data_IF_612065412613
#
_entry.id   IF_612065412613
#
_cell.length_a   1.000
_cell.length_b   1.000
_cell.length_c   1.000
_cell.angle_alpha   90.00
_cell.angle_beta   90.00
_cell.angle_gamma   90.00
#
_symmetry.space_group_name_H-M   'P 1'
#
loop_
_entity.id
_entity.type
_entity.pdbx_description
1 polymer ?
#
# COMPACT_ATOMS: atom_id res chain seq x y z
N UNK A 1 -7.09 1.53 28.89
CA UNK A 1 -8.49 0.96 27.85
C UNK A 1 -9.24 -0.34 28.58
N UNK A 2 -8.65 -1.17 28.65
CA UNK A 2 -9.05 -2.35 29.21
C UNK A 2 -9.87 -2.34 30.92
N UNK A 3 -9.41 -1.44 31.58
CA UNK A 3 -9.83 -1.27 32.78
C UNK A 3 -11.14 -0.28 33.22
N UNK A 4 -12.07 -1.03 33.32
CA UNK A 4 -13.22 -0.88 33.54
C UNK A 4 -13.53 0.12 34.45
N UNK A 5 -14.81 0.71 34.98
CA UNK A 5 -14.98 1.55 36.25
C UNK A 5 -14.92 0.91 37.48
N UNK A 6 -15.59 -0.61 37.57
CA UNK A 6 -15.84 -1.22 38.43
C UNK A 6 -14.52 -2.33 38.40
N UNK A 7 -13.80 -2.12 38.04
CA UNK A 7 -12.31 -2.83 37.66
C UNK A 7 -11.71 -1.49 39.03
N UNK A 8 -11.59 -0.58 38.65
CA UNK A 8 -11.01 0.28 39.42
C UNK A 8 -11.76 0.78 40.92
N UNK A 9 -12.80 0.82 41.10
CA UNK A 9 -13.72 0.36 42.75
C UNK A 9 -12.76 -0.96 43.15
N UNK A 10 -12.90 -1.94 42.31
CA UNK A 10 -12.31 -3.22 43.07
C UNK A 10 -10.90 -2.79 43.46
N UNK A 11 -10.49 -2.64 42.62
CA UNK A 11 -8.70 -2.05 43.13
C UNK A 11 -8.65 -1.20 44.59
N UNK A 12 -9.37 -0.27 44.29
CA UNK A 12 -9.53 0.39 45.65
C UNK A 12 -10.00 -0.67 47.07
N UNK A 13 -10.60 -0.91 46.39
CA UNK A 13 -11.53 -2.25 47.59
C UNK A 13 -10.25 -2.91 47.89
N UNK A 14 -9.35 -3.75 47.44
CA UNK A 14 -8.09 -4.49 47.60
C UNK A 14 -7.36 -3.95 48.45
N UNK A 15 -7.01 -2.58 47.99
CA UNK A 15 -5.85 -1.80 48.60
C UNK A 15 -6.52 -1.39 49.87
N UNK A 16 -7.38 -1.33 50.43
CA UNK A 16 -8.15 -1.32 51.56
C UNK A 16 -8.03 -2.05 52.47
N UNK A 17 -8.29 -3.52 51.81
CA UNK A 17 -8.02 -4.71 53.13
C UNK A 17 -6.49 -4.77 52.95
N UNK A 18 -6.03 -4.28 51.85
CA UNK A 18 -4.75 -4.68 52.50
C UNK A 18 -4.04 -3.82 53.21
N UNK A 19 -4.17 -2.49 53.51
CA UNK A 19 -3.78 -1.39 54.49
C UNK A 19 -4.44 -2.08 56.08
N UNK A 20 -6.13 -2.86 55.57
CA UNK A 20 -6.41 -2.86 57.13
C UNK A 20 -5.95 -3.94 57.23
N UNK A 21 -5.02 -5.07 56.49
CA UNK A 21 -4.52 -6.14 57.17
C UNK A 21 -2.79 -5.92 57.82
N UNK A 22 -2.11 -4.56 56.87
CA UNK A 22 -1.15 -4.35 57.37
C UNK A 22 -1.26 -3.82 58.76
N UNK A 23 -2.23 -3.19 59.26
CA UNK A 23 -2.08 -2.39 60.33
C UNK A 23 -2.93 -3.43 61.29
N UNK A 24 -3.77 -4.04 61.99
CA UNK A 24 -4.40 -4.62 62.71
C UNK A 24 -3.27 -6.17 62.91
N UNK A 25 -2.98 -6.44 61.52
CA UNK A 25 -1.70 -7.84 61.67
C UNK A 25 -2.56 -9.24 61.87
N UNK A 26 -4.08 -8.62 61.85
CA UNK A 26 -5.08 -10.11 62.33
C UNK A 26 -5.21 -10.90 61.07
N UNK A 27 -4.89 -12.23 61.44
CA UNK A 27 -5.30 -13.16 60.41
C UNK A 27 -6.62 -13.35 59.64
N UNK A 28 -7.40 -13.31 60.25
CA UNK A 28 -8.84 -12.98 59.43
C UNK A 28 -8.87 -12.12 58.79
N UNK A 29 -8.10 -10.43 58.95
CA UNK A 29 -7.83 -9.59 57.45
C UNK A 29 -6.82 -9.86 56.42
N UNK A 30 -5.75 -10.82 56.96
CA UNK A 30 -5.12 -11.55 55.90
C UNK A 30 -5.88 -12.93 55.19
N UNK A 31 -6.59 -13.30 55.64
CA UNK A 31 -7.23 -14.45 54.83
C UNK A 31 -8.62 -13.62 53.77
N UNK A 32 -9.00 -12.55 53.90
CA UNK A 32 -10.04 -11.64 53.55
C UNK A 32 -9.27 -10.75 52.43
N UNK A 33 -7.99 -9.92 52.53
CA UNK A 33 -6.80 -9.67 51.53
C UNK A 33 -6.70 -10.55 50.86
N UNK A 34 -6.29 -11.90 50.89
CA UNK A 34 -5.58 -12.88 50.31
C UNK A 34 -6.89 -13.11 49.20
N UNK A 35 -8.41 -13.54 49.80
CA UNK A 35 -9.35 -14.37 48.82
C UNK A 35 -9.51 -13.01 47.78
N UNK A 36 -9.85 -11.94 48.39
CA UNK A 36 -10.19 -10.91 47.40
C UNK A 36 -9.36 -10.31 46.49
N UNK A 37 -7.96 -10.37 46.92
CA UNK A 37 -7.16 -10.58 45.61
C UNK A 37 -7.12 -11.64 44.99
N UNK A 38 -7.15 -12.58 45.25
CA UNK A 38 -7.11 -13.88 44.12
C UNK A 38 -8.26 -13.50 42.61
N UNK A 39 -9.46 -13.58 43.49
CA UNK A 39 -10.75 -12.82 42.69
C UNK A 39 -10.61 -11.89 42.05
N UNK A 40 -10.26 -10.70 42.47
CA UNK A 40 -9.68 -9.35 41.83
C UNK A 40 -8.43 -9.58 40.48
N UNK A 41 -7.80 -10.52 40.55
CA UNK A 41 -6.58 -10.69 40.04
C UNK A 41 -6.97 -11.88 38.61
N UNK A 42 -8.30 -12.62 38.67
CA UNK A 42 -8.65 -13.46 37.86
C UNK A 42 -9.80 -12.55 36.77
N UNK A 43 -10.48 -11.72 37.71
CA UNK A 43 -11.68 -10.75 36.65
C UNK A 43 -10.63 -9.87 36.20
N UNK A 44 -9.52 -9.42 36.42
CA UNK A 44 -8.96 -8.42 35.81
C UNK A 44 -7.78 -9.13 34.39
N UNK A 45 -7.57 -10.08 34.28
CA UNK A 45 -7.34 -11.08 33.68
C UNK A 45 -8.05 -11.24 32.59
N UNK A 46 -9.25 -11.94 33.26
CA UNK A 46 -10.20 -12.18 31.90
C UNK A 46 -11.04 -11.07 31.02
N UNK A 47 -10.99 -9.55 31.88
CA UNK A 47 -11.40 -8.57 31.05
C UNK A 47 -10.08 -7.91 30.15
N UNK A 48 -8.92 -8.67 30.75
CA UNK A 48 -7.83 -7.88 29.42
C UNK A 48 -8.04 -9.36 28.66
N UNK A 49 -8.34 -10.02 28.83
CA UNK A 49 -7.80 -11.30 27.60
C UNK A 49 -9.39 -10.76 26.53
N UNK A 50 -10.57 -10.77 27.57
CA UNK A 50 -11.52 -9.93 26.13
C UNK A 50 -11.84 -8.84 25.16
N UNK A 51 -10.82 -8.11 26.32
CA UNK A 51 -10.79 -6.42 25.49
C UNK A 51 -9.31 -6.79 24.54
N UNK A 52 -8.95 -7.62 24.24
CA UNK A 52 -7.72 -7.77 23.21
C UNK A 52 -8.31 -8.72 22.16
N UNK A 53 -9.50 -9.37 22.81
CA UNK A 53 -9.75 -10.71 21.81
C UNK A 53 -10.49 -9.65 21.03
N UNK A 54 -11.76 -8.88 21.16
CA UNK A 54 -12.46 -7.89 20.38
C UNK A 54 -11.51 -6.99 19.89
N UNK A 55 -10.55 -6.42 20.49
CA UNK A 55 -9.31 -5.62 19.56
C UNK A 55 -8.75 -6.12 18.35
N UNK A 56 -8.80 -7.40 18.65
CA UNK A 56 -8.27 -8.34 17.04
C UNK A 56 -8.67 -8.82 16.58
N UNK A 57 -10.51 -9.05 16.60
CA UNK A 57 -11.15 -10.16 16.18
C UNK A 57 -11.14 -9.24 14.82
N UNK A 58 -10.73 -10.01 13.92
CA UNK A 58 -10.25 -10.39 12.36
C UNK A 58 -11.57 -9.96 11.49
N UNK A 59 -13.36 -10.09 12.36
CA UNK A 59 -14.56 -10.30 11.57
C UNK A 59 -14.85 -8.77 11.86
N UNK A 60 -14.69 -7.98 12.44
CA UNK A 60 -14.86 -6.96 12.45
C UNK A 60 -14.26 -5.71 12.76
N UNK A 61 -12.70 -5.65 12.04
CA UNK A 61 -11.50 -4.96 11.56
C UNK A 61 -10.70 -5.39 10.53
N UNK A 62 -10.26 -4.12 9.90
CA UNK A 62 -10.04 -4.37 8.79
C UNK A 62 -7.94 -4.55 8.79
N UNK A 63 -7.45 -4.96 7.69
CA UNK A 63 -6.13 -5.25 7.97
C UNK A 63 -5.25 -3.67 8.47
N UNK A 64 -5.97 -2.72 8.11
CA UNK A 64 -5.10 -1.07 8.27
C UNK A 64 -5.63 -1.30 10.22
N UNK A 65 -6.79 -1.46 10.01
CA UNK A 65 -7.26 -0.90 11.44
C UNK A 65 -5.86 -2.39 12.69
N UNK A 66 -6.30 -3.52 12.72
CA UNK A 66 -5.48 -4.62 13.21
C UNK A 66 -3.97 -3.80 13.27
N UNK A 67 -3.39 -3.25 12.31
CA UNK A 67 -2.38 -3.09 12.29
C UNK A 67 -1.75 -1.70 13.40
N UNK A 68 -2.97 -0.78 13.02
CA UNK A 68 -3.27 0.06 13.97
C UNK A 68 -3.13 0.34 15.27
N UNK A 69 -4.17 -1.10 15.87
CA UNK A 69 -4.23 -1.32 16.77
C UNK A 69 -2.93 -2.12 17.92
N UNK A 70 -2.38 -3.14 16.83
CA UNK A 70 -1.30 -3.24 17.06
C UNK A 70 0.57 -2.41 17.23
N UNK A 71 0.14 -1.39 16.27
CA UNK A 71 1.07 -0.49 16.76
C UNK A 71 0.97 0.72 18.02
N UNK A 72 -0.83 0.84 18.15
CA UNK A 72 -0.84 1.46 19.77
C UNK A 72 -0.08 0.81 20.95
N UNK A 73 -0.56 -0.72 20.75
CA UNK A 73 -0.14 -1.45 22.05
C UNK A 73 1.68 -1.50 22.15
N UNK A 74 1.89 -2.15 21.32
CA UNK A 74 3.46 -2.13 20.95
C UNK A 74 4.45 -1.00 21.51
N UNK A 75 4.16 0.40 21.24
CA UNK A 75 4.29 1.49 21.31
C UNK A 75 5.53 1.85 20.50
N UNK A 76 5.05 0.86 19.15
CA UNK A 76 5.96 1.77 18.05
C UNK A 76 5.76 2.90 18.20
N UNK A 77 6.55 3.27 18.64
CA UNK A 77 6.40 5.07 17.70
C UNK A 77 5.87 5.57 16.02
N UNK A 78 4.91 5.47 16.15
CA UNK A 78 4.23 5.85 14.61
C UNK A 78 5.17 7.34 14.53
N UNK A 79 6.78 6.85 14.18
CA UNK A 79 7.29 8.17 13.30
C UNK A 79 6.58 8.39 12.53
N UNK A 80 5.44 9.29 12.80
CA UNK A 80 5.02 10.40 11.09
C UNK A 80 6.25 10.04 10.38
N UNK A 81 6.80 9.32 9.53
CA UNK A 81 7.90 9.28 8.74
C UNK A 81 7.58 10.36 7.62
N UNK A 82 7.67 11.85 8.27
CA UNK A 82 8.11 12.80 7.24
C UNK A 82 10.13 12.36 7.38
N UNK A 83 9.95 12.07 6.87
CA UNK A 83 11.78 12.07 6.32
C UNK A 83 12.08 13.25 5.80
N UNK A 84 12.03 14.44 6.73
CA UNK A 84 12.79 15.61 6.35
C UNK A 84 14.43 14.87 6.08
N UNK A 85 14.87 14.58 4.30
CA UNK A 85 15.62 14.73 3.64
C UNK A 85 16.40 15.81 4.05
N UNK A 86 17.28 15.81 4.74
CA UNK A 86 18.00 17.09 5.24
C UNK A 86 19.54 17.51 4.50
N UNK A 87 19.87 16.60 3.62
CA UNK A 87 20.99 15.94 2.85
C UNK A 87 20.64 15.25 1.73
N UNK A 88 21.25 15.23 0.10
CA UNK A 88 21.25 14.19 -0.65
C UNK A 88 22.43 14.44 -1.31
N UNK A 89 23.51 13.54 -1.72
CA UNK A 89 24.83 13.64 -2.35
C UNK A 89 24.68 12.82 -3.97
N UNK A 90 24.69 14.31 -4.58
CA UNK A 90 24.75 13.76 -5.90
C UNK A 90 25.88 13.84 -6.46
N UNK A 91 26.07 13.38 -7.39
CA UNK A 91 27.88 13.40 -8.28
C UNK A 91 28.66 13.64 -7.36
N UNK A 92 28.96 13.48 -6.15
CA UNK A 92 29.99 14.11 -5.32
C UNK A 92 29.98 15.30 -4.18
N UNK A 93 28.37 15.96 -4.88
CA UNK A 93 28.58 17.14 -4.54
C UNK A 93 26.97 16.83 -2.86
N UNK A 94 27.75 17.25 -2.17
CA UNK A 94 26.32 17.74 -0.54
C UNK A 94 25.64 18.76 -0.91
N UNK A 95 24.35 18.51 -1.40
CA UNK A 95 22.89 19.26 -1.53
C UNK A 95 22.07 19.30 -0.07
N UNK A 96 22.10 20.32 0.13
CA UNK A 96 21.57 21.26 1.55
C UNK A 96 20.49 21.91 1.37
N UNK A 97 20.65 22.42 0.46
CA UNK A 97 18.91 22.96 -0.08
C UNK A 97 17.77 22.40 -0.18
N UNK A 98 16.45 22.61 -0.39
CA UNK A 98 15.61 22.05 -0.55
C UNK A 98 15.42 21.89 -1.95
N UNK A 99 15.06 23.03 -2.56
CA UNK A 99 15.27 23.50 -3.97
C UNK A 99 16.39 22.18 -5.20
N UNK A 100 17.48 22.21 -4.17
CA UNK A 100 18.66 21.50 -4.54
C UNK A 100 18.45 20.34 -4.74
N UNK A 101 18.16 19.66 -3.08
CA UNK A 101 17.83 17.97 -2.81
C UNK A 101 16.81 17.94 -3.90
N UNK A 102 15.45 18.50 -4.20
CA UNK A 102 14.25 18.28 -5.37
C UNK A 102 14.67 18.07 -6.64
N UNK A 103 15.92 19.35 -6.95
CA UNK A 103 16.33 18.97 -8.53
C UNK A 103 17.23 17.51 -8.39
N UNK A 104 18.01 17.33 -7.28
CA UNK A 104 18.92 16.09 -7.22
C UNK A 104 18.18 14.91 -7.82
N UNK A 105 16.70 14.99 -6.49
CA UNK A 105 16.29 13.66 -7.51
C UNK A 105 15.78 13.12 -8.66
N UNK A 106 14.80 14.86 -9.31
CA UNK A 106 13.88 14.47 -10.50
C UNK A 106 15.53 14.08 -11.47
N UNK A 107 16.78 14.85 -11.35
CA UNK A 107 17.68 14.22 -12.31
C UNK A 107 17.74 13.16 -12.52
N UNK A 108 18.13 12.43 -10.40
CA UNK A 108 18.17 10.98 -10.72
C UNK A 108 17.22 10.41 -11.41
N UNK A 109 16.24 10.39 -10.75
CA UNK A 109 15.06 9.56 -11.39
C UNK A 109 14.57 9.71 -12.99
N UNK A 110 14.60 10.71 -13.69
CA UNK A 110 14.65 11.00 -15.09
C UNK A 110 15.92 10.26 -16.10
N UNK A 111 17.32 10.16 -15.09
CA UNK A 111 17.93 9.52 -15.82
C UNK A 111 18.89 7.91 -15.37
N UNK A 112 18.24 7.69 -14.86
CA UNK A 112 18.74 6.32 -14.44
C UNK A 112 17.91 5.07 -15.54
N UNK A 113 17.03 5.23 -15.91
CA UNK A 113 16.97 4.20 -17.00
C UNK A 113 17.68 4.26 -18.31
N UNK A 114 18.48 5.36 -18.73
CA UNK A 114 19.26 5.80 -19.75
C UNK A 114 20.48 5.52 -19.21
N UNK A 115 20.81 5.41 -18.03
CA UNK A 115 22.49 5.11 -17.13
C UNK A 115 22.07 3.67 -17.42
N UNK A 116 21.09 3.08 -16.68
CA UNK A 116 21.37 1.24 -16.77
C UNK A 116 21.24 0.60 -17.92
N UNK A 117 20.67 1.39 -19.01
CA UNK A 117 20.94 0.76 -20.38
C UNK A 117 22.11 1.24 -21.00
N UNK A 118 23.19 1.64 -20.86
CA UNK A 118 24.06 2.26 -21.54
C UNK A 118 25.25 1.36 -20.30
N UNK A 119 24.90 0.77 -19.07
CA UNK A 119 25.54 0.15 -18.01
C UNK A 119 25.39 -1.23 -18.83
N UNK A 120 24.30 -1.61 -19.53
CA UNK A 120 24.15 -3.48 -19.85
C UNK A 120 24.84 -3.20 -21.19
N UNK A 121 24.56 -1.92 -21.93
CA UNK A 121 25.21 -2.50 -23.35
C UNK A 121 26.88 -2.44 -23.29
N UNK A 122 27.47 -1.38 -22.46
CA UNK A 122 28.94 -1.63 -22.07
C UNK A 122 29.33 -3.15 -21.54
N UNK A 123 28.39 -3.99 -20.90
CA UNK A 123 28.68 -4.83 -20.33
C UNK A 123 28.59 -6.28 -20.97
N UNK A 124 27.35 -5.92 -22.15
CA UNK A 124 27.00 -7.09 -23.15
C UNK A 124 27.94 -7.01 -24.57
N UNK A 125 28.92 -7.14 -24.31
CA UNK A 125 29.91 -7.14 -25.58
C UNK A 125 30.01 -8.59 -26.33
N UNK A 126 28.91 -8.59 -26.72
CA UNK A 126 28.62 -10.21 -27.22
C UNK A 126 27.14 -10.92 -27.21
N UNK A 127 26.40 -10.91 -26.04
CA UNK A 127 25.18 -10.98 -26.46
C UNK A 127 24.49 -10.21 -27.56
N UNK A 128 24.42 -10.81 -28.86
CA UNK A 128 23.33 -10.90 -29.90
C UNK A 128 22.14 -10.58 -29.65
N UNK A 129 21.67 -9.73 -30.47
CA UNK A 129 20.15 -8.73 -30.12
C UNK A 129 18.81 -10.51 -29.87
N UNK A 130 19.15 -10.62 -28.67
CA UNK A 130 18.08 -11.98 -28.74
C UNK A 130 16.61 -11.37 -28.89
N UNK A 131 16.74 -11.98 -30.41
CA UNK A 131 15.31 -11.58 -31.13
C UNK A 131 14.09 -11.90 -30.02
N UNK A 132 13.25 -11.14 -29.33
CA UNK A 132 12.12 -11.06 -28.57
C UNK A 132 10.86 -12.00 -29.26
N UNK A 133 10.93 -11.89 -30.90
CA UNK A 133 10.28 -12.36 -31.24
C UNK A 133 10.06 -13.71 -31.32
N UNK A 134 11.04 -14.39 -30.83
CA UNK A 134 11.09 -16.17 -30.47
C UNK A 134 10.54 -16.73 -29.60
N UNK A 135 9.87 -15.81 -28.75
CA UNK A 135 9.15 -15.69 -27.38
C UNK A 135 7.81 -15.29 -27.28
N UNK A 136 7.61 -14.78 -28.38
CA UNK A 136 6.12 -14.15 -28.61
C UNK A 136 5.44 -15.32 -29.52
N UNK A 137 4.40 -15.60 -28.49
CA UNK A 137 3.08 -16.59 -28.55
C UNK A 137 2.71 -15.92 -30.76
N UNK A 138 2.22 -16.48 -31.51
CA UNK A 138 1.81 -16.01 -32.84
C UNK A 138 0.76 -14.91 -32.53
N UNK A 139 1.71 -14.03 -34.10
CA UNK A 139 0.73 -13.23 -33.81
C UNK A 139 -0.99 -12.96 -33.69
N UNK A 140 -1.62 -12.79 -32.91
CA UNK A 140 -2.78 -12.47 -32.85
C UNK A 140 -3.52 -11.47 -34.21
N UNK A 141 -3.96 -12.43 -34.81
CA UNK A 141 -5.11 -11.48 -36.14
C UNK A 141 -5.48 -10.33 -35.72
N UNK A 142 -6.34 -10.00 -34.35
CA UNK A 142 -7.05 -9.19 -33.72
C UNK A 142 -6.46 -8.30 -33.05
N UNK A 143 -6.81 -6.77 -33.83
CA UNK A 143 -6.53 -5.44 -33.32
C UNK A 143 -7.42 -5.67 -31.77
N UNK A 144 -6.69 -4.62 -31.05
CA UNK A 144 -6.85 -3.72 -29.99
C UNK A 144 -7.96 -2.84 -30.33
N UNK A 145 -9.17 -2.13 -30.05
CA UNK A 145 -10.33 -1.42 -30.41
C UNK A 145 -10.32 -1.12 -29.35
N UNK A 146 -10.32 0.45 -28.93
CA UNK A 146 -10.36 1.68 -28.02
C UNK A 146 -11.74 2.44 -28.12
N UNK A 147 -13.09 1.38 -27.28
CA UNK A 147 -14.49 1.82 -27.50
C UNK A 147 -14.20 2.82 -26.64
N UNK A 148 -15.51 3.91 -27.03
CA UNK A 148 -15.46 5.42 -26.26
C UNK A 148 -15.96 5.08 -25.18
N UNK A 149 -15.54 6.43 -24.18
CA UNK A 149 -15.76 6.38 -22.93
C UNK A 149 -16.98 6.58 -22.78
N UNK A 150 -18.10 6.17 -21.89
CA UNK A 150 -19.58 6.56 -21.31
C UNK A 150 -19.44 7.44 -19.92
N UNK A 151 -20.51 8.21 -19.98
CA UNK A 151 -21.16 8.65 -18.47
C UNK A 151 -21.10 8.21 -17.53
N UNK A 152 -21.95 6.98 -17.85
CA UNK A 152 -22.22 6.14 -16.67
C UNK A 152 -20.72 5.55 -15.94
N UNK A 153 -19.95 4.93 -16.86
CA UNK A 153 -18.50 4.87 -16.39
C UNK A 153 -17.77 5.18 -15.63
N UNK A 154 -17.85 6.78 -16.03
CA UNK A 154 -17.42 7.88 -15.13
C UNK A 154 -17.62 8.24 -13.57
N UNK A 155 -18.81 8.07 -14.13
CA UNK A 155 -19.43 7.98 -12.60
C UNK A 155 -19.41 7.09 -11.89
N UNK A 156 -19.35 6.19 -12.06
CA UNK A 156 -19.17 4.63 -11.54
C UNK A 156 -17.41 4.93 -10.86
N UNK A 157 -16.56 5.36 -11.57
CA UNK A 157 -15.41 5.55 -11.80
C UNK A 157 -15.30 6.74 -10.25
N UNK A 158 -15.52 7.53 -10.51
CA UNK A 158 -16.39 8.60 -9.34
C UNK A 158 -16.38 8.27 -8.18
N UNK A 159 -17.45 7.46 -8.19
CA UNK A 159 -18.27 6.76 -6.93
C UNK A 159 -16.79 5.88 -6.27
N UNK A 160 -16.38 5.13 -7.26
CA UNK A 160 -15.46 4.38 -6.00
C UNK A 160 -14.18 4.84 -6.06
N UNK A 161 -14.00 6.43 -6.47
CA UNK A 161 -12.61 6.51 -5.30
C UNK A 161 -12.02 6.36 -3.79
N UNK A 162 -11.43 6.14 -3.52
CA UNK A 162 -11.35 5.70 -1.98
C UNK A 162 -10.65 7.85 -1.17
N UNK A 163 -11.64 7.87 -0.49
CA UNK A 163 -11.53 9.50 0.13
C UNK A 163 -10.15 8.85 1.27
N UNK A 164 -9.36 9.88 1.27
CA UNK A 164 -8.04 9.82 1.81
C UNK A 164 -7.00 9.88 1.56
N UNK A 165 -7.11 9.61 0.20
CA UNK A 165 -5.91 9.19 -0.98
C UNK A 165 -5.02 10.85 -1.33
N UNK A 166 -4.00 11.46 -1.08
CA UNK A 166 -3.19 12.07 -1.05
C UNK A 166 -3.39 12.89 -3.07
N UNK A 167 -3.62 14.21 -3.06
CA UNK A 167 -3.78 15.05 -4.48
C UNK A 167 -2.21 14.90 -4.65
N UNK A 168 -3.00 15.01 -6.61
CA UNK A 168 -1.09 15.61 -7.12
C UNK A 168 -1.14 16.76 -7.24
N UNK A 169 -0.70 16.99 -8.52
CA UNK A 169 0.05 18.40 -8.26
C UNK A 169 -1.01 19.27 -8.24
N UNK A 170 -1.95 18.81 -8.35
CA UNK A 170 -3.13 20.28 -8.62
C UNK A 170 -4.30 20.08 -7.74
N UNK A 171 -3.60 19.52 -6.46
CA UNK A 171 -4.45 19.77 -5.15
C UNK A 171 -5.54 19.13 -5.02
N UNK A 172 -5.72 18.90 -5.97
CA UNK A 172 -7.87 18.17 -5.83
C UNK A 172 -8.10 16.75 -5.66
N UNK A 173 -8.57 16.55 -3.87
CA UNK A 173 -8.59 15.58 -3.62
C UNK A 173 -9.89 14.49 -3.81
N UNK A 174 -10.27 13.52 -3.51
CA UNK A 174 -10.82 12.49 -4.59
C UNK A 174 -12.64 13.10 -3.41
N UNK A 175 -12.97 13.81 -2.80
CA UNK A 175 -13.91 13.88 -1.88
C UNK A 175 -14.49 15.30 -2.67
N UNK A 176 -13.45 16.43 -3.33
CA UNK A 176 -13.99 17.45 -3.91
C UNK A 176 -14.74 17.20 -5.53
N UNK A 177 -13.74 16.17 -5.98
CA UNK A 177 -14.36 15.24 -7.55
C UNK A 177 -15.56 14.74 -7.24
N UNK A 178 -15.69 14.20 -6.22
CA UNK A 178 -17.19 13.40 -5.55
C UNK A 178 -18.23 14.22 -5.71
N UNK A 179 -18.04 14.91 -5.00
CA UNK A 179 -19.40 15.96 -4.94
C UNK A 179 -19.49 17.04 -6.16
N UNK A 180 -18.37 17.59 -7.08
CA UNK A 180 -18.76 18.04 -7.95
C UNK A 180 -18.78 17.06 -9.22
N UNK A 181 -18.85 15.54 -8.47
CA UNK A 181 -19.30 14.83 -10.03
C UNK A 181 -20.39 15.29 -11.05
N UNK A 182 -21.45 15.94 -10.78
CA UNK A 182 -22.40 16.08 -11.65
C UNK A 182 -22.17 17.01 -12.87
N UNK A 183 -21.31 17.70 -12.66
CA UNK A 183 -20.56 19.20 -13.63
C UNK A 183 -19.12 18.39 -13.94
N UNK A 184 -18.74 17.07 -13.65
CA UNK A 184 -17.66 16.99 -14.04
C UNK A 184 -17.13 16.18 -15.23
N UNK A 185 -18.62 15.12 -15.14
CA UNK A 185 -18.58 13.89 -15.97
C UNK A 185 -18.47 14.41 -17.49
N UNK A 186 -19.28 15.43 -18.03
CA UNK A 186 -19.26 16.03 -19.08
C UNK A 186 -18.47 16.44 -19.68
N UNK A 187 -17.50 16.80 -19.26
CA UNK A 187 -16.51 17.65 -19.62
C UNK A 187 -15.25 16.74 -19.51
N UNK A 188 -15.64 15.71 -18.77
CA UNK A 188 -14.25 14.60 -18.61
C UNK A 188 -14.54 13.43 -19.51
N UNK A 189 -16.36 13.20 -20.03
CA UNK A 189 -16.37 12.21 -21.19
C UNK A 189 -15.71 12.97 -22.56
N UNK A 190 -15.90 14.22 -22.81
CA UNK A 190 -15.87 15.13 -24.04
C UNK A 190 -13.89 15.13 -24.11
N UNK A 191 -13.04 15.15 -22.67
CA UNK A 191 -11.67 15.29 -22.79
C UNK A 191 -10.82 14.01 -22.96
N UNK A 192 -11.70 12.86 -22.90
CA UNK A 192 -11.72 11.30 -22.47
C UNK A 192 -11.21 10.44 -23.97
N UNK A 193 -12.72 11.08 -24.23
CA UNK A 193 -12.88 10.44 -25.59
C UNK A 193 -12.31 11.15 -27.09
N UNK A 194 -11.92 12.52 -26.73
CA UNK A 194 -11.23 13.30 -27.64
C UNK A 194 -9.48 12.72 -27.38
N UNK A 195 -9.31 12.02 -26.66
CA UNK A 195 -7.51 11.54 -26.01
C UNK A 195 -7.83 10.02 -26.54
N UNK A 196 -9.13 9.46 -26.74
CA UNK A 196 -9.04 8.00 -27.32
C UNK A 196 -8.93 8.03 -28.70
N UNK A 197 -9.49 9.17 -29.69
CA UNK A 197 -9.76 9.07 -30.54
C UNK A 197 -8.85 9.54 -31.49
N UNK A 198 -8.11 10.70 -31.10
CA UNK A 198 -6.47 11.28 -31.76
C UNK A 198 -5.08 10.56 -31.09
N UNK A 199 -5.38 9.82 -29.96
CA UNK A 199 -4.09 9.02 -29.37
C UNK A 199 -3.17 10.86 -28.58
N UNK A 200 -3.79 11.53 -28.35
CA UNK A 200 -3.26 12.25 -27.25
C UNK A 200 -3.65 12.60 -26.54
N UNK A 201 -3.03 12.79 -25.57
CA UNK A 201 -3.21 12.85 -23.97
C UNK A 201 -2.83 14.41 -23.71
N UNK A 202 -3.20 14.76 -22.81
CA UNK A 202 -3.44 16.12 -22.52
C UNK A 202 -2.16 16.55 -21.31
N UNK A 203 -0.79 17.32 -22.05
CA UNK A 203 -0.02 17.36 -21.09
C UNK A 203 0.12 17.62 -19.95
N UNK A 204 -0.76 18.50 -19.26
CA UNK A 204 -1.39 19.07 -18.02
C UNK A 204 -1.66 17.59 -17.04
N UNK A 205 -2.01 16.49 -17.87
CA UNK A 205 -2.07 14.88 -17.33
C UNK A 205 -0.78 14.53 -16.88
N UNK A 206 -0.26 14.46 -18.05
CA UNK A 206 1.08 13.53 -17.53
C UNK A 206 2.31 14.41 -16.57
N UNK A 207 1.80 15.26 -15.53
CA UNK A 207 2.25 15.94 -14.59
C UNK A 207 2.04 14.77 -13.35
N UNK A 208 3.18 14.24 -12.64
CA UNK A 208 3.37 13.73 -11.63
C UNK A 208 4.10 14.80 -10.59
N UNK A 209 3.36 14.54 -8.99
CA UNK A 209 4.63 15.13 -7.77
C UNK A 209 5.00 14.04 -7.40
N UNK A 210 6.58 13.76 -7.87
CA UNK A 210 7.08 12.41 -6.88
C UNK A 210 7.25 12.61 -5.58
N UNK A 211 7.34 11.87 -5.09
CA UNK A 211 7.50 11.74 -3.53
C UNK A 211 8.82 10.94 -3.30
N UNK A 212 9.58 10.87 -3.11
CA UNK A 212 10.87 10.06 -2.84
C UNK A 212 10.90 9.13 -1.15
N UNK A 213 10.40 7.98 -1.41
CA UNK A 213 9.89 7.38 -0.21
C UNK A 213 11.44 5.98 0.17
N UNK A 214 12.11 6.31 1.13
CA UNK A 214 13.66 5.43 1.86
C UNK A 214 12.80 4.26 1.82
N UNK A 215 13.80 3.34 1.03
CA UNK A 215 13.82 1.94 1.28
C UNK A 215 14.52 1.17 2.49
N UNK A 216 15.82 1.55 1.98
CA UNK A 216 16.97 0.74 3.18
C UNK A 216 18.22 1.54 2.57
N UNK A 217 18.95 1.49 3.74
CA UNK A 217 20.66 1.86 3.32
C UNK A 217 20.83 3.76 3.79
N UNK A 218 21.61 4.22 3.14
CA UNK A 218 21.78 5.79 3.76
C UNK A 218 20.93 6.59 2.97
N UNK A 219 20.33 7.63 3.99
CA UNK A 219 19.48 9.25 3.46
C UNK A 219 19.65 9.44 2.55
N UNK A 220 21.00 9.55 2.46
CA UNK A 220 21.93 10.82 1.34
C UNK A 220 22.33 10.32 0.10
N UNK A 221 22.06 8.97 -0.44
CA UNK A 221 22.08 8.53 -1.32
C UNK A 221 20.32 8.13 -2.45
N UNK A 222 20.56 9.20 -3.44
CA UNK A 222 19.31 9.04 -4.13
C UNK A 222 18.59 7.52 -4.65
N UNK A 223 19.50 6.54 -5.07
CA UNK A 223 19.37 5.65 -5.05
C UNK A 223 18.82 4.27 -3.93
N UNK A 224 19.19 4.83 -2.55
CA UNK A 224 18.32 4.18 -1.60
C UNK A 224 16.51 4.74 -1.41
N UNK A 225 15.65 5.51 -2.60
CA UNK A 225 14.51 5.85 -2.31
C UNK A 225 13.83 5.16 -3.60
N UNK A 226 12.43 5.23 -3.02
CA UNK A 226 11.42 4.56 -4.59
C UNK A 226 10.96 5.55 -4.79
N UNK A 227 10.71 6.42 -5.83
CA UNK A 227 9.36 7.80 -6.71
C UNK A 227 8.08 6.89 -6.60
N UNK A 228 7.40 7.60 -5.81
CA UNK A 228 5.59 7.32 -5.73
C UNK A 228 5.70 8.68 -6.52
N UNK A 229 4.76 8.67 -7.48
CA UNK A 229 4.17 9.35 -8.56
C UNK A 229 2.70 9.61 -8.44
N UNK A 230 2.61 10.75 -7.52
CA UNK A 230 1.33 11.14 -6.91
C UNK A 230 0.78 12.16 -8.87
N UNK A 231 -0.23 11.36 -9.14
CA UNK A 231 -0.64 11.91 -10.28
C UNK A 231 -2.08 12.68 -10.46
N UNK A 232 -2.55 13.28 -10.91
CA UNK A 232 -4.05 14.12 -10.82
C UNK A 232 -4.90 13.12 -10.69
N UNK A 233 -6.26 13.26 -10.19
CA UNK A 233 -7.45 12.33 -10.34
C UNK A 233 -7.68 12.07 -11.28
N UNK A 234 -7.92 13.30 -12.08
CA UNK A 234 -8.67 12.82 -14.00
C UNK A 234 -7.58 12.07 -14.61
N UNK A 235 -6.36 12.37 -14.00
CA UNK A 235 -5.62 11.28 -15.01
C UNK A 235 -5.51 9.94 -14.51
N UNK A 236 -5.77 9.51 -13.14
CA UNK A 236 -5.97 8.26 -12.51
C UNK A 236 -7.66 7.79 -13.24
N UNK A 237 -8.25 8.43 -13.61
CA UNK A 237 -9.48 8.18 -14.20
C UNK A 237 -9.19 8.13 -15.85
N UNK A 238 -8.68 8.43 -16.09
CA UNK A 238 -8.16 7.77 -17.83
C UNK A 238 -7.63 6.52 -17.57
N UNK A 239 -6.16 6.79 -16.66
CA UNK A 239 -5.81 5.40 -16.82
C UNK A 239 -6.47 4.20 -16.45
N UNK A 240 -7.26 4.65 -15.73
CA UNK A 240 -7.85 3.15 -15.43
C UNK A 240 -9.10 2.80 -16.37
N UNK A 241 -9.85 3.46 -16.76
CA UNK A 241 -10.69 3.37 -18.32
C UNK A 241 -9.66 2.68 -19.12
N UNK A 242 -8.28 3.28 -19.31
CA UNK A 242 -7.29 2.52 -20.51
C UNK A 242 -7.07 1.19 -20.07
N UNK A 243 -6.85 1.17 -18.81
CA UNK A 243 -6.34 -0.24 -18.17
C UNK A 243 -7.45 -1.19 -18.37
N UNK A 244 -8.39 -0.66 -18.18
CA UNK A 244 -10.03 -2.01 -18.14
C UNK A 244 -9.93 -2.29 -19.46
N UNK A 245 -9.78 -1.64 -20.71
CA UNK A 245 -9.54 -1.86 -22.03
C UNK A 245 -8.65 -2.73 -22.49
N UNK A 246 -7.33 -2.50 -22.43
CA UNK A 246 -6.71 -3.31 -22.35
C UNK A 246 -6.39 -4.68 -21.45
N UNK A 247 -6.48 -4.36 -20.58
CA UNK A 247 -6.83 -5.77 -19.57
C UNK A 247 -7.84 -6.44 -20.09
N UNK A 248 -8.70 -6.13 -20.22
CA UNK A 248 -10.11 -6.99 -21.24
C UNK A 248 -9.26 -7.51 -22.42
N UNK A 249 -9.08 -7.00 -23.16
CA UNK A 249 -7.87 -7.57 -24.47
C UNK A 249 -6.94 -8.36 -24.25
N UNK A 250 -6.62 -8.37 -22.99
CA UNK A 250 -4.92 -9.06 -22.75
C UNK A 250 -5.71 -10.68 -22.13
N UNK A 251 -6.98 -10.85 -21.85
CA UNK A 251 -7.66 -11.45 -20.85
C UNK A 251 -7.98 -12.09 -22.27
N UNK A 252 -9.19 -12.07 -23.06
CA UNK A 252 -9.83 -11.99 -23.99
C UNK A 252 -8.89 -13.01 -24.99
N UNK A 253 -7.91 -12.55 -25.24
CA UNK A 253 -6.79 -13.47 -26.04
C UNK A 253 -5.73 -14.23 -25.62
N UNK A 254 -6.12 -14.33 -24.17
CA UNK A 254 -4.86 -15.03 -23.52
C UNK A 254 -3.65 -14.50 -23.84
N UNK A 255 -3.09 -13.49 -23.47
CA UNK A 255 -1.90 -13.19 -23.89
C UNK A 255 -1.22 -12.60 -22.83
N UNK A 256 -1.83 -12.76 -22.04
CA UNK A 256 -0.97 -12.96 -20.35
C UNK A 256 -0.28 -14.10 -20.04
N UNK A 257 1.12 -14.69 -19.50
CA UNK A 257 1.14 -16.02 -19.91
C UNK A 257 0.84 -16.62 -18.25
N UNK A 258 0.58 -18.11 -18.39
CA UNK A 258 -0.52 -18.46 -17.25
C UNK A 258 0.55 -18.06 -16.21
N UNK A 259 1.70 -18.67 -15.93
CA UNK A 259 2.73 -18.23 -14.43
C UNK A 259 2.86 -16.72 -13.88
N UNK A 260 2.35 -15.65 -14.46
CA UNK A 260 2.42 -14.39 -14.34
C UNK A 260 1.73 -14.12 -13.36
N UNK A 261 1.75 -14.33 -11.83
CA UNK A 261 1.14 -13.79 -10.95
C UNK A 261 1.10 -12.26 -10.52
N UNK A 262 2.03 -11.69 -10.82
CA UNK A 262 2.25 -10.05 -10.34
C UNK A 262 1.14 -9.10 -11.07
N UNK A 263 0.57 -8.30 -10.34
CA UNK A 263 -0.29 -7.06 -11.21
C UNK A 263 -1.16 -7.80 -12.01
N UNK A 264 -1.98 -8.87 -11.57
CA UNK A 264 -3.24 -9.90 -11.99
C UNK A 264 -4.48 -9.72 -10.87
N UNK A 265 -5.45 -9.46 -11.55
CA UNK A 265 -6.67 -9.61 -10.81
C UNK A 265 -6.77 -11.44 -9.99
N UNK A 266 -7.08 -11.44 -8.76
CA UNK A 266 -7.08 -12.72 -7.78
C UNK A 266 -5.94 -13.53 -8.15
N UNK A 267 -4.60 -12.96 -8.71
CA UNK A 267 -3.73 -13.19 -8.24
C UNK A 267 -3.05 -12.79 -6.69
N UNK A 268 -1.93 -13.48 -6.19
CA UNK A 268 -1.14 -13.55 -5.45
C UNK A 268 -0.04 -13.81 -5.38
N UNK A 269 1.11 -13.88 -4.49
CA UNK A 269 2.60 -14.13 -3.96
C UNK A 269 1.95 -15.74 -3.20
N UNK A 270 1.08 -15.84 -2.70
CA UNK A 270 0.63 -16.97 -1.90
C UNK A 270 0.00 -18.02 -2.97
N UNK A 271 -0.46 -17.79 -3.91
CA UNK A 271 -0.74 -18.70 -4.97
C UNK A 271 0.29 -18.86 -6.03
N UNK A 272 1.21 -18.31 -6.28
CA UNK A 272 2.43 -18.54 -6.91
C UNK A 272 3.06 -19.51 -6.04
N UNK A 273 3.38 -19.50 -4.92
CA UNK A 273 4.30 -20.25 -3.70
C UNK A 273 3.37 -22.25 -4.33
N UNK A 274 1.84 -21.96 -3.93
CA UNK A 274 1.21 -23.06 -4.40
C UNK A 274 1.50 -23.23 -5.35
N UNK A 275 1.10 -22.85 -6.75
CA UNK A 275 1.58 -23.60 -8.03
C UNK A 275 3.40 -23.78 -8.03
N UNK A 276 4.31 -23.51 -7.30
CA UNK A 276 5.78 -24.01 -7.55
C UNK A 276 5.79 -25.24 -6.55
N UNK A 277 4.92 -25.42 -5.40
CA UNK A 277 5.25 -26.65 -4.48
C UNK A 277 4.44 -27.66 -4.84
N UNK A 278 3.18 -27.36 -5.53
CA UNK A 278 2.69 -28.59 -6.22
C UNK A 278 3.20 -28.73 -7.39
N UNK A 279 3.83 -28.10 -8.37
CA UNK A 279 4.61 -28.26 -9.10
C UNK A 279 5.95 -29.34 -8.68
N UNK A 280 6.33 -29.23 -7.84
CA UNK A 280 7.41 -29.75 -6.88
C UNK A 280 7.22 -30.95 -6.46
N UNK A 281 6.09 -31.15 -5.88
CA UNK A 281 5.55 -32.76 -5.85
C UNK A 281 4.96 -33.09 -6.68
N UNK A 282 4.22 -32.90 -7.76
CA UNK A 282 3.73 -33.62 -8.61
C UNK A 282 5.46 -34.22 -9.96
N UNK A 283 6.22 -33.59 -9.73
CA UNK A 283 7.68 -34.45 -10.07
C UNK A 283 8.33 -35.42 -9.26
N UNK A 284 7.90 -34.83 -8.20
CA UNK A 284 8.83 -36.13 -7.19
C UNK A 284 7.69 -37.58 -7.26
N UNK A 285 6.24 -37.17 -6.96
CA UNK A 285 5.53 -38.37 -7.05
C UNK A 285 5.93 -39.39 -8.53
N UNK A 286 6.02 -38.27 -9.55
CA UNK A 286 5.98 -39.09 -10.49
C UNK A 286 8.07 -39.74 -11.29
N UNK A 287 8.59 -39.48 -9.67
CA UNK A 287 9.44 -39.79 -9.71
C UNK A 287 11.22 -39.21 -10.76
N UNK A 288 10.38 -37.70 -10.85
CA UNK A 288 11.29 -37.16 -11.88
C UNK A 288 12.03 -36.45 -11.37
N UNK A 289 13.80 -36.46 -11.98
CA UNK A 289 14.60 -35.53 -11.08
C UNK A 289 15.05 -33.89 -12.17
#
# INVERSE_FOLDING_TARGET
AWITSALKKSSKTKNNLYKKWITTRNKQDEILYKEYRAVYRKVALEAESLYYQQLFDCRNNNLKQLWNNLNSICSFKNKACRTNINELVANGVKLTDPADISNGFNDYFSSIGDRLVKELEMNNQGIGHNDFSKYCNKPIKNSMFLALVTIEEIQQLIKNLRNGKSPGPDNIGPGLVKEASSVLCEPLLYIYNLSFSSGIVPSRLKVAKVIPIHKNGDKNIAGNYRPISLLSIFDKLLERIMYHRLYSYLQKHSILYRHQFGFRHNHSTSLALIEVVDNILQHLDNNEK
#
